data_IF_702437506271
#
_entry.id   IF_702437506271
#
_cell.length_a   1.000
_cell.length_b   1.000
_cell.length_c   1.000
_cell.angle_alpha   90.00
_cell.angle_beta   90.00
_cell.angle_gamma   90.00
#
_symmetry.space_group_name_H-M   'P 1'
#
loop_
_entity.id
_entity.type
_entity.pdbx_description
1 polymer ?
#
# COMPACT_ATOMS: atom_id res chain seq x y z
N UNK A 1 -18.89 4.84 -5.90
CA UNK A 1 -17.59 4.90 -6.01
C UNK A 1 -17.21 3.93 -6.44
N UNK A 2 -15.98 3.96 -7.56
CA UNK A 2 -15.09 3.39 -7.60
C UNK A 2 -13.62 3.69 -7.08
N UNK A 3 -12.73 2.84 -6.99
CA UNK A 3 -11.76 2.76 -6.53
C UNK A 3 -10.77 1.62 -6.63
N UNK A 4 -9.80 1.47 -6.14
CA UNK A 4 -8.77 0.80 -5.95
C UNK A 4 -8.28 -0.34 -4.96
N UNK A 5 -8.00 -1.74 -5.22
CA UNK A 5 -6.93 -2.28 -4.12
C UNK A 5 -6.23 -2.72 -4.82
N UNK A 6 -4.38 -1.49 -4.22
CA UNK A 6 -2.94 -2.42 -5.03
C UNK A 6 -2.47 -3.20 -4.06
N UNK A 7 -1.87 -4.31 -4.87
CA UNK A 7 -1.48 -4.90 -3.85
C UNK A 7 0.41 -5.27 -3.91
N UNK A 8 1.06 -5.01 -3.27
CA UNK A 8 2.45 -5.11 -3.23
C UNK A 8 3.48 -6.32 -2.45
N UNK A 9 4.65 -6.68 -3.07
CA UNK A 9 4.94 -7.79 -2.19
C UNK A 9 6.04 -6.40 -1.76
N UNK A 10 6.72 -6.46 -0.09
CA UNK A 10 7.49 -5.52 0.32
C UNK A 10 8.71 -6.72 1.22
N UNK A 11 9.49 -5.39 1.57
CA UNK A 11 10.82 -5.73 2.03
C UNK A 11 10.48 -5.85 3.71
N UNK A 12 9.61 -5.27 4.14
CA UNK A 12 9.49 -4.64 5.73
C UNK A 12 9.89 -6.03 6.17
N UNK A 13 10.67 -5.72 7.62
CA UNK A 13 11.21 -7.07 7.99
C UNK A 13 11.51 -6.07 9.64
N UNK A 14 11.19 -4.63 10.49
CA UNK A 14 10.73 -4.50 11.62
C UNK A 14 10.20 -3.18 11.74
N UNK A 15 9.74 -2.86 13.28
CA UNK A 15 9.54 -1.76 13.53
C UNK A 15 9.51 -0.47 13.12
N UNK A 16 10.62 -0.38 12.75
CA UNK A 16 10.89 1.25 11.86
C UNK A 16 10.21 0.97 10.37
N UNK A 17 10.72 0.06 10.03
CA UNK A 17 9.76 0.03 8.86
C UNK A 17 8.74 0.28 8.56
N UNK A 18 7.47 -0.48 9.47
CA UNK A 18 6.46 -0.35 9.78
C UNK A 18 5.96 1.01 10.12
N UNK A 19 6.70 1.84 10.92
CA UNK A 19 6.52 2.90 11.24
C UNK A 19 6.15 4.00 9.83
N UNK A 20 7.38 4.16 9.30
CA UNK A 20 7.79 4.16 8.13
C UNK A 20 6.56 4.15 7.12
N UNK A 21 6.02 3.42 7.03
CA UNK A 21 4.96 2.85 6.11
C UNK A 21 3.79 3.47 6.66
N UNK A 22 3.64 3.20 7.39
CA UNK A 22 2.35 3.72 7.94
C UNK A 22 2.92 5.32 8.11
N UNK A 23 3.61 6.06 8.42
CA UNK A 23 3.59 7.54 7.83
C UNK A 23 3.40 7.80 6.33
N UNK A 24 4.06 6.66 5.36
CA UNK A 24 3.60 7.64 3.97
C UNK A 24 2.29 7.18 3.86
N UNK A 25 1.81 6.21 4.44
CA UNK A 25 0.46 6.01 3.70
C UNK A 25 -0.77 6.99 4.51
N UNK A 26 -0.04 7.13 5.66
CA UNK A 26 -1.15 8.25 5.99
C UNK A 26 -0.96 9.80 5.56
N UNK A 27 0.12 9.53 4.99
CA UNK A 27 0.21 11.12 4.43
C UNK A 27 -0.25 11.25 2.18
N UNK A 28 -1.21 10.15 2.33
CA UNK A 28 -1.78 10.17 0.78
C UNK A 28 -2.79 10.04 1.00
N UNK A 29 -3.84 11.43 1.02
CA UNK A 29 -5.12 11.26 1.20
C UNK A 29 -6.51 10.73 0.45
N UNK A 30 -5.54 10.16 -0.40
CA UNK A 30 -6.70 8.80 -1.47
C UNK A 30 -6.91 7.80 -0.54
N UNK A 31 -5.93 7.37 0.03
CA UNK A 31 -6.21 6.08 0.85
C UNK A 31 -7.09 5.93 2.25
N UNK A 32 -7.71 5.04 1.83
CA UNK A 32 -8.90 4.51 2.69
C UNK A 32 -8.89 3.74 3.56
N UNK A 33 -7.85 2.85 3.46
CA UNK A 33 -7.73 1.66 4.35
C UNK A 33 -6.30 1.17 3.61
N UNK A 34 -5.66 0.19 4.64
CA UNK A 34 -4.54 -0.59 4.42
C UNK A 34 -4.02 -1.44 5.28
N UNK A 35 -3.58 -2.70 4.95
CA UNK A 35 -3.32 -3.57 5.79
C UNK A 35 -2.05 -4.64 5.35
N UNK A 36 -1.13 -5.15 6.23
CA UNK A 36 0.04 -5.99 5.82
C UNK A 36 0.16 -7.04 6.49
N UNK A 37 0.40 -7.72 5.71
CA UNK A 37 0.95 -9.72 5.84
C UNK A 37 2.01 -9.66 6.36
N UNK A 38 2.34 -9.41 7.68
CA UNK A 38 3.95 -9.70 7.73
C UNK A 38 4.06 -10.72 8.23
N UNK A 39 2.96 -12.15 8.59
CA UNK A 39 3.44 -13.64 8.37
C UNK A 39 3.80 -14.22 6.89
N UNK A 40 3.25 -13.58 6.22
CA UNK A 40 3.92 -13.75 4.67
C UNK A 40 5.30 -13.85 3.98
N UNK A 41 5.67 -14.48 3.63
CA UNK A 41 7.19 -14.48 3.40
C UNK A 41 7.72 -13.10 2.16
N UNK A 42 6.48 -12.64 1.73
CA UNK A 42 6.11 -12.01 0.62
C UNK A 42 5.83 -10.01 1.56
N UNK A 43 5.71 -10.38 2.54
CA UNK A 43 5.03 -9.17 3.30
C UNK A 43 4.28 -8.50 2.62
N UNK A 44 3.26 -9.16 2.31
CA UNK A 44 2.46 -8.40 1.37
C UNK A 44 1.32 -7.61 2.10
N UNK A 45 1.60 -6.01 1.29
CA UNK A 45 0.49 -4.59 1.59
C UNK A 45 -0.38 -4.74 0.58
N UNK A 46 -1.61 -4.41 0.88
CA UNK A 46 -2.87 -4.17 0.48
C UNK A 46 -3.21 -3.02 0.37
N UNK A 47 -3.75 -2.04 -0.38
CA UNK A 47 -4.13 -0.63 -0.21
C UNK A 47 -5.14 -0.62 -0.87
N UNK A 48 -6.05 -0.16 0.04
CA UNK A 48 -7.54 0.55 -0.46
C UNK A 48 -7.58 2.26 -0.46
N UNK A 49 -8.28 2.45 -2.01
CA UNK A 49 -7.31 3.47 -2.45
C UNK A 49 -8.67 4.60 -3.30
N UNK A 50 -8.83 5.47 -3.40
CA UNK A 50 -9.94 6.35 -4.12
C UNK A 50 -9.46 6.51 -5.82
N UNK A 51 -7.86 6.29 -5.63
CA UNK A 51 -6.88 7.10 -7.08
C UNK A 51 -5.75 5.98 -6.81
N UNK A 52 -5.47 5.79 -8.17
CA UNK A 52 -4.42 4.88 -9.01
C UNK A 52 -3.16 5.64 -8.26
N UNK A 53 -2.43 5.69 -6.90
CA UNK A 53 -1.38 5.68 -6.70
C UNK A 53 -0.19 5.29 -6.81
N UNK A 54 -0.19 3.89 -7.58
CA UNK A 54 0.89 3.20 -7.63
C UNK A 54 2.50 3.00 -7.61
N UNK A 55 2.60 3.73 -8.49
CA UNK A 55 3.86 4.39 -8.76
C UNK A 55 4.44 5.38 -7.65
N UNK A 56 3.07 6.41 -7.08
CA UNK A 56 3.65 7.37 -6.25
C UNK A 56 4.14 6.31 -4.96
N UNK A 57 3.31 5.63 -4.48
CA UNK A 57 3.44 4.84 -3.09
C UNK A 57 4.94 4.49 -3.27
N UNK A 58 4.79 3.59 -4.40
CA UNK A 58 6.68 3.24 -5.12
C UNK A 58 7.36 3.81 -4.64
N UNK A 59 7.58 5.18 -4.84
CA UNK A 59 8.59 5.95 -5.10
C UNK A 59 8.73 6.73 -3.66
N UNK A 60 7.79 6.84 -2.94
CA UNK A 60 7.44 7.11 -1.69
C UNK A 60 8.34 6.17 -0.55
N UNK A 61 8.11 5.29 -0.90
CA UNK A 61 8.53 4.14 0.04
C UNK A 61 10.66 3.64 0.09
N UNK A 62 10.41 3.59 -1.35
CA UNK A 62 11.70 3.76 -1.99
C UNK A 62 12.72 4.82 -0.97
N UNK A 63 12.00 5.89 -0.93
CA UNK A 63 12.98 6.96 -0.40
C UNK A 63 14.00 6.80 0.91
N UNK A 64 12.73 6.24 1.94
CA UNK A 64 12.99 5.36 2.65
C UNK A 64 13.42 4.22 3.19
N UNK A 65 13.71 3.56 2.16
CA UNK A 65 14.64 2.28 1.96
C UNK A 65 14.19 0.88 2.10
N UNK A 66 12.61 1.39 1.50
CA UNK A 66 11.33 -0.13 1.50
C UNK A 66 10.94 -0.20 0.62
N UNK A 67 11.17 -1.23 -0.10
CA UNK A 67 11.12 -1.71 -1.45
C UNK A 67 9.72 -2.31 -1.78
N UNK A 68 8.97 -1.83 -2.86
CA UNK A 68 7.39 -2.38 -3.04
C UNK A 68 7.78 -2.84 -4.13
N UNK A 69 6.90 -3.74 -4.45
CA UNK A 69 6.78 -4.21 -5.91
C UNK A 69 5.49 -4.78 -6.21
N UNK A 70 5.02 -3.95 -7.17
CA UNK A 70 3.53 -4.20 -7.47
C UNK A 70 3.10 -5.54 -7.70
N UNK A 71 2.19 -6.16 -7.34
CA UNK A 71 1.22 -7.73 -7.48
C UNK A 71 0.15 -7.17 -8.56
N UNK A 72 -0.15 -6.54 -8.21
CA UNK A 72 -1.64 -6.59 -8.54
C UNK A 72 -2.78 -5.62 -8.66
N UNK A 73 -3.22 -4.99 -9.22
CA UNK A 73 -4.20 -3.50 -9.32
C UNK A 73 -5.83 -3.83 -9.75
N UNK A 74 -6.31 -4.05 -8.91
CA UNK A 74 -7.83 -4.57 -9.21
C UNK A 74 -8.83 -3.13 -8.60
N UNK A 75 -10.04 -2.95 -9.36
CA UNK A 75 -10.89 -2.10 -9.24
C UNK A 75 -11.62 -2.46 -8.02
N UNK A 76 -12.03 -1.55 -7.72
CA UNK A 76 -13.04 -1.74 -6.37
C UNK A 76 -14.21 -0.76 -6.55
N UNK A 77 -15.67 -1.25 -6.12
CA UNK A 77 -16.83 -0.23 -6.17
C UNK A 77 -17.03 -0.18 -4.27
N UNK A 78 -16.75 0.69 -4.08
CA UNK A 78 -16.91 0.95 -2.48
C UNK A 78 -18.54 1.37 -1.98
N UNK A 79 -19.40 1.20 -2.73
CA UNK A 79 -20.53 1.58 -2.58
C UNK A 79 -21.51 1.02 -3.32
N UNK A 80 -22.30 0.37 -3.15
CA UNK A 80 -22.92 -0.08 -3.95
C UNK A 80 -24.42 0.45 -3.35
N UNK A 81 -24.79 0.59 -3.87
CA UNK A 81 -25.96 1.00 -3.88
C UNK A 81 -26.50 0.50 -3.42
#
# INVERSE_FOLDING_TARGET
MDGYIIVYSTNIHNSEDFINLSNVLASFSPVLEWTIDLTDADKVLRVQTTQDITTLLIDGLKELGIRCTLMGTFIDKFCDD
#
